data_IF_618216282704
#
_entry.id   IF_618216282704
#
_cell.length_a   1.000
_cell.length_b   1.000
_cell.length_c   1.000
_cell.angle_alpha   90.00
_cell.angle_beta   90.00
_cell.angle_gamma   90.00
#
_symmetry.space_group_name_H-M   'P 1'
#
loop_
_entity.id
_entity.type
_entity.pdbx_description
1 polymer ?
#
# COMPACT_ATOMS: atom_id res chain seq x y z
N UNK A 1 -48.40 31.37 32.11
CA UNK A 1 -48.05 30.02 31.42
C UNK A 1 -46.87 29.57 31.37
N UNK A 2 -46.06 29.01 32.21
CA UNK A 2 -46.06 28.01 32.58
C UNK A 2 -46.15 26.85 32.39
N UNK A 3 -45.19 26.19 32.48
CA UNK A 3 -44.62 24.52 33.21
C UNK A 3 -45.19 24.44 34.05
N UNK A 4 -44.73 22.95 34.90
CA UNK A 4 -44.31 21.92 34.33
C UNK A 4 -45.51 20.26 34.75
N UNK A 5 -44.94 19.49 34.48
CA UNK A 5 -45.17 18.45 34.90
C UNK A 5 -44.37 16.92 33.68
N UNK A 6 -44.03 15.81 34.08
CA UNK A 6 -43.04 15.59 35.03
C UNK A 6 -43.58 14.57 36.23
N UNK A 7 -42.75 13.74 37.01
CA UNK A 7 -42.78 12.19 37.74
C UNK A 7 -43.27 10.75 37.08
N UNK A 8 -42.39 10.21 36.60
CA UNK A 8 -42.17 8.94 38.07
C UNK A 8 -42.80 7.64 37.83
N UNK A 9 -42.58 6.55 38.30
CA UNK A 9 -41.66 5.66 38.39
C UNK A 9 -41.74 4.15 38.22
N UNK A 10 -40.99 3.02 38.27
CA UNK A 10 -39.68 2.45 38.87
C UNK A 10 -39.03 1.18 39.10
N UNK A 11 -38.03 1.06 39.79
CA UNK A 11 -37.78 -0.34 40.16
C UNK A 11 -37.46 -1.61 39.34
N UNK A 12 -36.61 -2.52 39.75
CA UNK A 12 -36.07 -2.96 40.67
C UNK A 12 -34.94 -4.24 40.59
N UNK A 13 -33.69 -4.18 41.27
CA UNK A 13 -32.54 -5.11 40.68
C UNK A 13 -32.96 -6.55 41.81
N UNK A 14 -31.79 -7.45 41.93
CA UNK A 14 -30.45 -8.31 41.70
C UNK A 14 -30.62 -9.64 41.79
N UNK A 15 -29.26 -10.03 41.64
CA UNK A 15 -28.81 -11.25 42.25
C UNK A 15 -28.69 -12.39 41.01
N UNK A 16 -27.33 -13.03 40.73
CA UNK A 16 -26.32 -13.67 41.72
C UNK A 16 -26.60 -14.70 42.21
N UNK A 17 -25.73 -15.91 41.75
CA UNK A 17 -25.21 -17.14 42.32
C UNK A 17 -23.91 -17.88 41.82
N UNK A 18 -23.22 -18.26 42.62
CA UNK A 18 -21.91 -18.51 42.56
C UNK A 18 -21.52 -19.82 43.69
N UNK A 19 -20.77 -21.13 42.83
CA UNK A 19 -21.00 -22.34 43.88
C UNK A 19 -20.26 -23.22 42.58
N UNK A 20 -19.00 -23.45 43.04
CA UNK A 20 -18.43 -25.10 43.57
C UNK A 20 -18.27 -25.88 42.42
N UNK A 21 -16.71 -26.70 42.62
CA UNK A 21 -16.87 -27.08 43.97
C UNK A 21 -15.27 -27.95 43.16
N UNK A 22 -14.38 -28.28 44.60
CA UNK A 22 -12.61 -29.12 44.37
C UNK A 22 -12.67 -30.31 44.35
N UNK A 23 -11.78 -30.86 43.91
CA UNK A 23 -10.33 -31.05 44.28
C UNK A 23 -9.08 -31.81 43.49
N UNK A 24 -8.02 -32.32 43.15
CA UNK A 24 -7.39 -32.52 44.41
C UNK A 24 -6.20 -31.90 44.66
N UNK A 25 -5.08 -32.02 45.47
CA UNK A 25 -3.95 -31.52 46.38
C UNK A 25 -2.56 -32.65 45.52
N UNK A 26 -1.07 -32.49 45.47
CA UNK A 26 -0.80 -32.77 46.39
C UNK A 26 1.18 -31.55 46.51
N UNK A 27 1.93 -31.37 47.43
CA UNK A 27 3.40 -30.93 47.99
C UNK A 27 4.20 -30.88 46.84
N UNK A 28 4.89 -29.10 47.92
CA UNK A 28 6.02 -29.05 47.18
C UNK A 28 7.04 -29.70 48.43
N UNK A 29 8.45 -28.99 48.27
CA UNK A 29 9.02 -28.35 49.20
C UNK A 29 10.31 -27.67 48.21
N UNK A 30 10.60 -25.79 48.35
CA UNK A 30 11.61 -25.56 48.31
C UNK A 30 12.71 -25.10 49.68
N UNK A 31 13.89 -25.15 49.12
CA UNK A 31 14.84 -24.55 50.41
C UNK A 31 16.39 -23.85 49.31
N UNK A 32 16.79 -23.33 50.27
CA UNK A 32 17.74 -22.31 49.58
C UNK A 32 18.87 -22.08 50.63
N UNK A 33 20.16 -21.52 50.85
CA UNK A 33 21.42 -21.83 50.60
C UNK A 33 22.45 -21.83 51.47
N UNK A 34 23.87 -21.93 51.37
CA UNK A 34 25.41 -20.95 52.09
C UNK A 34 26.57 -21.27 51.44
N UNK A 35 27.27 -20.95 52.27
CA UNK A 35 28.49 -20.28 51.27
C UNK A 35 29.91 -20.06 52.56
N UNK A 36 30.95 -20.45 52.09
CA UNK A 36 31.99 -20.90 50.81
C UNK A 36 33.24 -21.80 50.91
N UNK A 37 34.46 -21.87 50.12
CA UNK A 37 34.91 -20.72 49.39
C UNK A 37 35.81 -21.45 48.19
N UNK A 38 36.86 -21.19 47.80
CA UNK A 38 38.53 -21.56 48.06
C UNK A 38 39.09 -20.00 46.66
N UNK A 39 39.95 -19.37 46.64
CA UNK A 39 40.86 -18.60 45.45
C UNK A 39 42.24 -19.55 45.38
N UNK A 40 42.13 -19.97 43.91
CA UNK A 40 44.22 -19.54 43.29
C UNK A 40 43.86 -19.07 41.76
N UNK A 41 44.63 -17.91 41.62
CA UNK A 41 44.53 -16.87 40.54
C UNK A 41 45.48 -17.19 39.83
N UNK A 42 45.27 -16.02 38.32
CA UNK A 42 46.34 -15.97 37.21
C UNK A 42 45.90 -16.70 36.10
N UNK A 43 45.54 -16.50 35.06
CA UNK A 43 45.80 -15.21 33.96
C UNK A 43 44.89 -14.75 33.20
N UNK A 44 44.48 -13.44 32.90
CA UNK A 44 43.78 -12.62 31.93
C UNK A 44 43.60 -12.90 31.02
N UNK A 45 42.46 -12.41 30.15
CA UNK A 45 42.22 -12.00 28.78
C UNK A 45 41.97 -13.18 27.03
N UNK A 46 40.63 -14.06 27.91
CA UNK A 46 40.59 -14.37 26.67
C UNK A 46 38.72 -13.43 26.37
N UNK A 47 39.04 -12.67 25.29
CA UNK A 47 37.72 -11.69 24.93
C UNK A 47 36.66 -12.67 24.79
N UNK A 48 35.61 -12.85 25.12
CA UNK A 48 34.30 -13.13 24.57
C UNK A 48 33.54 -12.76 23.39
N UNK A 49 33.71 -13.50 22.35
CA UNK A 49 33.82 -12.48 21.32
C UNK A 49 32.32 -12.24 20.77
N UNK A 50 31.91 -11.37 20.01
CA UNK A 50 30.24 -11.23 20.42
C UNK A 50 29.60 -12.04 18.68
N UNK A 51 28.55 -13.24 19.06
CA UNK A 51 27.91 -13.78 18.30
C UNK A 51 27.99 -13.73 17.29
N UNK A 52 28.87 -14.71 16.34
CA UNK A 52 29.46 -14.35 15.01
C UNK A 52 27.85 -14.53 14.19
N UNK A 53 27.57 -13.29 13.71
CA UNK A 53 25.90 -13.12 12.41
C UNK A 53 26.95 -14.27 11.52
N UNK A 54 26.27 -15.02 10.75
CA UNK A 54 26.69 -15.95 10.32
C UNK A 54 26.88 -15.71 8.68
N UNK A 55 28.46 -15.24 8.64
CA UNK A 55 29.06 -14.95 7.52
C UNK A 55 28.42 -15.58 6.10
N UNK A 56 27.97 -14.83 5.18
CA UNK A 56 27.76 -15.26 3.83
C UNK A 56 28.66 -15.36 3.00
N UNK A 57 28.49 -16.44 1.91
CA UNK A 57 29.50 -16.79 1.68
C UNK A 57 30.46 -15.94 0.52
N UNK A 58 30.66 -14.57 1.12
CA UNK A 58 30.97 -13.60 0.42
C UNK A 58 32.43 -12.72 1.10
N UNK A 59 33.12 -13.22 2.22
CA UNK A 59 33.60 -12.59 3.26
C UNK A 59 35.08 -12.99 2.94
N UNK A 60 35.77 -13.76 2.03
CA UNK A 60 36.68 -14.25 1.48
C UNK A 60 36.99 -14.75 0.02
N UNK A 61 36.42 -13.76 -0.54
CA UNK A 61 36.78 -13.61 -1.79
C UNK A 61 38.15 -13.37 -2.04
N UNK A 62 39.30 -14.18 -3.62
CA UNK A 62 40.25 -13.63 -4.14
C UNK A 62 40.15 -12.26 -5.40
N UNK A 63 41.16 -11.87 -6.24
CA UNK A 63 40.97 -11.21 -6.99
C UNK A 63 39.99 -10.92 -7.93
N UNK A 64 40.24 -12.40 -8.76
CA UNK A 64 39.14 -12.82 -9.71
C UNK A 64 37.75 -13.19 -9.51
N UNK A 65 37.31 -13.38 -7.91
CA UNK A 65 36.27 -13.79 -7.75
C UNK A 65 35.55 -12.52 -7.48
N UNK A 66 36.23 -11.47 -7.07
CA UNK A 66 36.11 -9.70 -6.94
C UNK A 66 35.73 -9.32 -8.04
N UNK A 67 36.49 -9.44 -9.00
CA UNK A 67 36.08 -8.65 -10.40
C UNK A 67 35.06 -9.55 -11.09
N UNK A 68 34.84 -10.51 -10.75
CA UNK A 68 33.73 -11.29 -10.92
C UNK A 68 32.24 -10.91 -10.26
N UNK A 69 32.15 -10.80 -9.36
CA UNK A 69 31.14 -10.20 -8.60
C UNK A 69 30.79 -8.32 -8.79
N UNK A 70 32.23 -7.74 -9.35
CA UNK A 70 31.71 -6.28 -9.94
C UNK A 70 31.41 -6.89 -11.46
N UNK A 71 31.36 -7.79 -12.39
CA UNK A 71 30.99 -7.34 -13.46
C UNK A 71 29.50 -8.37 -13.37
N UNK A 72 29.44 -8.68 -12.55
CA UNK A 72 27.48 -9.11 -11.90
C UNK A 72 26.75 -8.12 -11.41
N UNK A 73 27.70 -7.42 -10.45
CA UNK A 73 26.99 -6.37 -10.26
C UNK A 73 26.59 -5.22 -10.85
N UNK A 74 27.43 -4.71 -11.66
CA UNK A 74 27.50 -3.38 -13.00
C UNK A 74 25.93 -4.70 -13.94
N UNK A 75 26.30 -5.68 -14.45
CA UNK A 75 25.13 -5.67 -15.50
C UNK A 75 24.08 -6.27 -14.87
N UNK A 76 23.56 -6.40 -13.60
CA UNK A 76 22.92 -6.52 -12.76
C UNK A 76 22.14 -4.96 -12.67
N UNK A 77 22.95 -3.94 -12.39
CA UNK A 77 22.70 -2.96 -12.21
C UNK A 77 22.03 -2.23 -13.68
N UNK A 78 22.78 -2.26 -14.25
CA UNK A 78 22.42 -1.62 -16.21
C UNK A 78 21.01 -2.78 -16.62
N UNK A 79 20.52 -4.06 -16.55
CA UNK A 79 19.21 -4.41 -16.49
C UNK A 79 17.79 -3.66 -15.34
N UNK A 80 18.85 -3.49 -14.47
CA UNK A 80 17.76 -2.58 -13.25
C UNK A 80 17.63 -1.32 -13.49
N UNK A 81 18.13 -1.06 -14.34
CA UNK A 81 17.46 0.48 -15.05
C UNK A 81 17.13 0.80 -16.00
N UNK A 82 17.42 -0.26 -17.08
CA UNK A 82 16.61 -0.69 -18.48
C UNK A 82 15.22 -0.50 -18.38
N UNK A 83 14.97 -1.66 -17.07
CA UNK A 83 13.45 -2.09 -17.01
C UNK A 83 13.06 -0.93 -16.10
N UNK A 84 13.75 0.13 -15.48
CA UNK A 84 13.17 1.25 -14.28
C UNK A 84 12.91 2.48 -16.15
N UNK A 85 13.82 2.35 -16.96
CA UNK A 85 13.18 2.91 -17.99
C UNK A 85 12.13 2.40 -18.72
N UNK A 86 11.93 1.02 -19.06
CA UNK A 86 10.79 0.53 -19.78
C UNK A 86 9.37 0.70 -18.95
N UNK A 87 9.55 0.76 -17.49
CA UNK A 87 8.68 0.97 -16.96
C UNK A 87 8.20 2.55 -16.90
N UNK A 88 9.07 3.73 -17.00
CA UNK A 88 8.69 4.95 -17.17
C UNK A 88 7.88 5.22 -18.67
N UNK A 89 8.55 4.65 -19.63
CA UNK A 89 7.63 4.43 -21.28
C UNK A 89 6.39 3.84 -20.95
N UNK A 90 5.97 2.71 -20.56
CA UNK A 90 4.89 2.16 -20.18
C UNK A 90 3.85 2.93 -19.10
N UNK A 91 4.29 3.79 -18.01
CA UNK A 91 3.49 4.40 -17.62
C UNK A 91 2.85 5.62 -18.37
N UNK A 92 4.25 6.06 -18.88
CA UNK A 92 3.74 7.69 -19.98
C UNK A 92 2.54 6.85 -20.91
N UNK A 93 2.85 6.03 -21.52
CA UNK A 93 2.24 5.05 -22.68
C UNK A 93 0.07 5.06 -22.26
N UNK A 94 0.49 4.99 -21.06
CA UNK A 94 -1.06 4.04 -20.21
C UNK A 94 -1.77 6.02 -19.98
N UNK A 95 -0.95 6.29 -19.31
CA UNK A 95 -1.80 7.76 -19.15
C UNK A 95 -1.86 8.30 -20.31
N UNK A 96 -1.18 8.83 -21.08
CA UNK A 96 -1.60 9.51 -22.57
C UNK A 96 -2.68 8.54 -23.13
N UNK A 97 -2.61 7.16 -23.33
CA UNK A 97 -4.49 6.57 -24.15
C UNK A 97 -5.65 6.75 -23.17
N UNK A 98 -5.04 6.70 -21.87
CA UNK A 98 -6.24 6.51 -20.54
C UNK A 98 -6.60 8.41 -20.84
N UNK A 99 -5.80 9.00 -20.94
CA UNK A 99 -6.39 10.52 -20.41
C UNK A 99 -7.04 10.84 -21.77
N UNK A 100 -6.26 10.58 -23.27
CA UNK A 100 -7.23 10.89 -24.43
C UNK A 100 -8.75 10.11 -24.61
N UNK A 101 -8.98 8.94 -24.38
CA UNK A 101 -10.00 7.97 -24.23
C UNK A 101 -10.85 8.98 -23.12
N UNK A 102 -10.58 9.63 -22.18
CA UNK A 102 -11.50 9.62 -21.15
C UNK A 102 -12.06 11.42 -21.55
N UNK A 103 -10.94 12.33 -22.26
CA UNK A 103 -11.10 13.72 -22.84
C UNK A 103 -12.32 13.08 -24.21
N UNK A 104 -12.50 12.55 -24.98
CA UNK A 104 -13.05 11.75 -25.89
C UNK A 104 -14.41 11.34 -25.21
N UNK A 105 -14.41 10.86 -24.30
CA UNK A 105 -16.04 10.78 -23.57
C UNK A 105 -16.43 11.51 -22.83
N UNK A 106 -15.89 12.65 -22.53
CA UNK A 106 -15.91 13.75 -21.49
C UNK A 106 -16.58 14.71 -23.08
N UNK A 107 -16.34 15.09 -23.94
CA UNK A 107 -16.55 15.66 -25.50
C UNK A 107 -17.87 14.68 -26.16
N UNK A 108 -18.15 13.69 -25.91
CA UNK A 108 -19.18 13.35 -26.25
C UNK A 108 -20.29 12.88 -25.34
N UNK A 109 -20.00 12.74 -23.91
CA UNK A 109 -21.12 13.30 -22.88
C UNK A 109 -21.64 14.59 -23.07
N UNK A 110 -20.87 15.88 -23.32
CA UNK A 110 -21.21 17.46 -23.60
C UNK A 110 -22.07 17.54 -24.27
N UNK A 111 -21.76 16.46 -25.77
CA UNK A 111 -22.58 16.29 -26.32
C UNK A 111 -24.64 16.21 -26.05
N UNK A 112 -25.13 16.53 -27.25
CA UNK A 112 -26.25 15.37 -27.17
C UNK A 112 -27.04 14.11 -27.17
N UNK A 113 -26.51 13.32 -26.02
CA UNK A 113 -26.61 11.84 -25.64
C UNK A 113 -27.90 11.32 -26.01
N UNK A 114 -28.42 10.54 -26.92
CA UNK A 114 -29.14 9.34 -26.83
C UNK A 114 -28.99 8.46 -26.59
N UNK A 115 -29.89 7.24 -26.38
CA UNK A 115 -29.78 6.35 -25.75
C UNK A 115 -28.68 5.49 -26.18
N UNK A 116 -28.72 5.41 -27.26
CA UNK A 116 -27.56 4.67 -28.26
C UNK A 116 -26.01 5.29 -27.73
N UNK A 117 -26.04 5.98 -27.86
CA UNK A 117 -25.05 7.07 -27.93
C UNK A 117 -24.53 6.90 -26.36
N UNK A 118 -25.53 6.49 -24.48
CA UNK A 118 -25.39 6.90 -24.20
C UNK A 118 -24.45 5.51 -23.80
N UNK A 119 -25.29 3.89 -24.58
CA UNK A 119 -24.56 3.02 -23.88
C UNK A 119 -22.99 3.10 -24.60
N UNK A 120 -22.61 3.25 -25.56
CA UNK A 120 -21.25 3.27 -26.05
C UNK A 120 -20.51 3.98 -24.80
N UNK A 121 -21.10 4.65 -24.47
CA UNK A 121 -20.02 6.27 -23.20
C UNK A 121 -20.08 5.16 -22.23
N UNK A 122 -21.27 4.28 -21.56
CA UNK A 122 -21.22 3.19 -20.75
C UNK A 122 -20.07 2.19 -20.73
N UNK A 123 -20.16 1.75 -22.09
CA UNK A 123 -19.05 -0.04 -22.01
C UNK A 123 -17.95 0.80 -22.29
N UNK A 124 -17.50 1.61 -22.74
CA UNK A 124 -16.12 2.75 -23.39
C UNK A 124 -15.67 3.14 -22.14
N UNK A 125 -16.31 3.39 -21.04
CA UNK A 125 -16.05 4.04 -19.48
C UNK A 125 -15.86 2.61 -18.92
N UNK A 126 -16.68 1.58 -18.46
CA UNK A 126 -16.02 0.54 -17.91
C UNK A 126 -14.94 -0.16 -18.56
N UNK A 127 -14.88 0.01 -20.02
CA UNK A 127 -13.56 -0.68 -20.50
C UNK A 127 -12.48 0.29 -20.27
N UNK A 128 -12.46 1.44 -20.28
CA UNK A 128 -11.25 2.54 -19.67
C UNK A 128 -11.47 2.49 -17.98
N UNK A 129 -12.03 2.11 -17.14
CA UNK A 129 -11.96 1.50 -15.68
C UNK A 129 -11.10 0.43 -15.78
N UNK A 130 -11.79 -0.56 -16.10
CA UNK A 130 -10.87 -2.14 -16.13
C UNK A 130 -9.22 -1.89 -16.86
N UNK A 131 -8.92 -1.47 -17.66
CA UNK A 131 -7.91 -0.93 -18.06
C UNK A 131 -7.02 0.10 -17.16
N UNK A 132 -7.67 0.85 -15.97
CA UNK A 132 -6.76 1.26 -14.90
C UNK A 132 -6.54 0.06 -14.04
N UNK A 133 -7.66 -0.63 -13.42
CA UNK A 133 -7.31 -1.55 -12.74
C UNK A 133 -5.98 -2.27 -13.16
N UNK A 134 -6.15 -2.99 -14.35
CA UNK A 134 -4.74 -3.63 -14.80
C UNK A 134 -3.68 -2.91 -14.71
N UNK A 135 -3.46 -1.27 -14.93
CA UNK A 135 -2.19 -0.44 -15.13
C UNK A 135 -1.95 -0.60 -13.55
N UNK A 136 -2.84 -0.39 -12.85
CA UNK A 136 -2.62 -0.41 -11.41
C UNK A 136 -2.08 -1.73 -10.83
N UNK A 137 -2.34 -2.66 -11.18
CA UNK A 137 -1.74 -4.12 -10.55
C UNK A 137 -0.78 -4.31 -11.31
N UNK A 138 -0.02 -3.73 -12.79
CA UNK A 138 1.28 -3.70 -12.74
C UNK A 138 1.73 -3.06 -12.50
N UNK A 139 1.36 -1.49 -11.58
CA UNK A 139 2.45 -0.77 -11.11
C UNK A 139 2.82 -0.91 -9.59
N UNK A 140 1.66 -1.97 -8.86
CA UNK A 140 2.08 -3.24 -7.96
C UNK A 140 3.10 -4.44 -7.90
N UNK A 141 2.95 -4.55 -9.20
CA UNK A 141 3.80 -5.78 -9.75
C UNK A 141 5.19 -4.91 -9.47
N UNK A 142 5.71 -3.94 -10.55
CA UNK A 142 6.44 -3.31 -10.47
C UNK A 142 7.61 -2.89 -9.15
N UNK A 143 6.70 -2.58 -7.97
CA UNK A 143 6.99 -2.04 -6.91
C UNK A 143 7.23 -2.89 -6.43
N UNK A 144 7.07 -4.70 -6.22
CA UNK A 144 7.33 -5.55 -5.16
C UNK A 144 8.97 -6.30 -6.13
N UNK A 145 9.04 -6.14 -7.34
CA UNK A 145 9.74 -6.52 -8.47
C UNK A 145 11.12 -5.54 -7.49
N UNK A 146 11.29 -4.02 -7.96
CA UNK A 146 11.87 -3.03 -7.38
C UNK A 146 12.38 -3.88 -6.05
N UNK A 147 11.24 -3.77 -5.30
CA UNK A 147 11.93 -3.96 -3.50
C UNK A 147 12.66 -5.38 -3.41
N UNK A 148 12.51 -6.10 -3.93
CA UNK A 148 13.63 -7.29 -4.88
C UNK A 148 15.16 -7.07 -5.13
N UNK A 149 15.18 -6.06 -5.99
CA UNK A 149 16.09 -5.92 -6.90
C UNK A 149 16.90 -5.13 -6.10
N UNK A 150 16.61 -4.38 -5.07
CA UNK A 150 17.09 -3.33 -4.16
C UNK A 150 17.77 -4.42 -3.18
N UNK A 151 17.09 -5.71 -2.78
CA UNK A 151 17.31 -6.27 -1.58
C UNK A 151 18.61 -6.64 -1.80
N UNK A 152 18.63 -7.44 -3.46
CA UNK A 152 19.91 -8.37 -3.76
C UNK A 152 20.95 -7.39 -4.77
N UNK A 153 20.85 -6.36 -4.76
CA UNK A 153 21.80 -5.36 -5.08
C UNK A 153 22.35 -4.76 -4.02
N UNK A 154 21.73 -4.39 -2.71
CA UNK A 154 22.57 -4.06 -1.71
C UNK A 154 23.29 -5.22 -0.87
N UNK A 155 23.29 -6.80 -0.69
CA UNK A 155 23.55 -7.56 -0.70
C UNK A 155 25.05 -7.95 -1.88
N UNK A 156 24.82 -7.91 -2.34
CA UNK A 156 25.76 -7.74 -4.17
C UNK A 156 27.32 -6.62 -2.95
N UNK A 157 26.43 -5.17 -2.87
CA UNK A 157 27.00 -4.69 -2.67
C UNK A 157 27.35 -4.23 -1.14
N UNK A 158 27.13 -5.27 -0.30
CA UNK A 158 27.93 -5.49 1.07
C UNK A 158 29.03 -6.29 1.05
N UNK A 159 29.57 -7.34 -0.07
CA UNK A 159 31.17 -7.69 -0.07
C UNK A 159 31.62 -7.14 -1.22
N UNK A 160 31.25 -5.59 -1.67
CA UNK A 160 32.30 -4.53 -2.49
C UNK A 160 32.54 -3.78 -1.60
N UNK A 161 34.18 -3.33 -1.78
CA UNK A 161 34.80 -2.25 -1.13
C UNK A 161 33.99 -0.86 -0.79
N UNK A 162 33.46 -0.45 -1.96
CA UNK A 162 32.71 0.81 -2.22
C UNK A 162 31.19 0.36 -2.05
N UNK A 163 30.52 1.17 -1.48
CA UNK A 163 29.14 0.72 -1.29
C UNK A 163 28.04 2.19 -1.92
N UNK A 164 28.25 2.39 -3.37
CA UNK A 164 27.64 3.55 -4.26
C UNK A 164 26.36 3.68 -3.84
N UNK A 165 25.17 2.67 -4.19
CA UNK A 165 23.76 3.39 -3.72
C UNK A 165 23.78 2.77 -2.21
N UNK A 166 24.07 1.95 -1.19
CA UNK A 166 24.03 2.24 -0.07
C UNK A 166 23.99 3.86 0.79
N UNK A 167 25.73 4.49 0.15
CA UNK A 167 26.07 5.49 0.18
C UNK A 167 25.03 6.37 0.10
N UNK A 168 24.80 6.76 -0.97
CA UNK A 168 23.70 7.67 -2.05
C UNK A 168 22.54 7.76 -0.97
N UNK A 169 21.83 6.50 -0.78
CA UNK A 169 20.50 6.43 0.26
C UNK A 169 20.58 7.01 1.71
N UNK A 170 22.25 6.68 2.02
CA UNK A 170 22.55 7.45 3.46
C UNK A 170 22.55 9.18 3.79
N UNK A 171 23.19 9.50 2.26
CA UNK A 171 23.47 11.05 2.13
C UNK A 171 21.89 11.43 1.96
N UNK A 172 21.02 10.87 1.10
CA UNK A 172 19.03 11.55 1.01
C UNK A 172 18.54 11.37 2.23
N UNK A 173 18.63 10.49 3.47
CA UNK A 173 18.34 10.19 4.69
C UNK A 173 18.51 11.18 5.52
N UNK A 174 20.02 11.65 4.97
CA UNK A 174 20.10 12.59 5.99
C UNK A 174 19.99 14.16 5.86
N UNK A 175 18.99 14.59 4.76
CA UNK A 175 18.45 15.47 5.16
C UNK A 175 17.15 15.64 5.62
N UNK A 176 16.76 14.99 6.04
CA UNK A 176 15.92 14.63 7.22
C UNK A 176 16.38 14.85 8.60
N UNK A 177 16.13 15.40 9.93
CA UNK A 177 16.34 15.03 11.16
C UNK A 177 16.01 13.77 11.45
N UNK A 178 17.35 13.28 11.99
CA UNK A 178 17.47 11.56 11.92
C UNK A 178 16.75 11.64 13.79
N UNK A 179 16.35 10.29 13.89
CA UNK A 179 15.51 9.49 15.11
C UNK A 179 16.23 8.14 14.84
N UNK A 180 17.30 8.10 15.52
CA UNK A 180 18.07 6.55 15.67
C UNK A 180 18.13 5.49 14.26
N UNK A 181 19.29 5.24 13.47
CA UNK A 181 19.76 4.14 12.98
C UNK A 181 19.34 2.92 13.21
N UNK A 182 18.04 2.36 13.03
CA UNK A 182 18.06 0.59 13.47
C UNK A 182 17.65 0.26 11.88
N UNK A 183 19.29 -1.03 12.04
CA UNK A 183 18.89 -1.62 10.91
C UNK A 183 18.33 -2.87 12.03
N UNK A 184 17.16 -3.94 10.95
CA UNK A 184 16.99 -3.89 9.78
C UNK A 184 16.03 -3.00 9.21
N UNK A 185 16.51 -2.43 7.57
CA UNK A 185 14.74 -1.67 7.41
C UNK A 185 13.25 -2.11 7.63
N UNK A 186 12.88 -1.00 8.23
CA UNK A 186 11.72 -1.00 8.68
C UNK A 186 10.82 -1.34 7.01
N UNK A 187 9.85 -1.88 6.72
CA UNK A 187 8.87 -2.58 5.61
C UNK A 187 8.18 -0.83 5.35
N UNK A 188 7.80 0.10 6.21
CA UNK A 188 7.06 1.56 5.66
C UNK A 188 8.24 2.59 6.11
N UNK A 189 9.67 2.54 5.43
CA UNK A 189 10.49 3.95 4.83
C UNK A 189 8.96 4.97 4.42
N UNK A 190 8.87 5.69 4.59
CA UNK A 190 7.91 6.71 4.09
C UNK A 190 8.24 7.46 2.72
N UNK A 191 9.25 7.75 2.62
CA UNK A 191 10.09 9.02 1.72
C UNK A 191 9.94 9.51 0.17
N UNK A 192 10.87 7.99 0.03
CA UNK A 192 11.18 7.65 -1.00
C UNK A 192 9.94 7.00 -1.52
N UNK A 193 8.82 6.67 -1.12
CA UNK A 193 7.58 6.19 -1.83
C UNK A 193 7.26 7.42 -2.58
N UNK A 194 7.81 8.89 -2.40
CA UNK A 194 6.85 9.80 -3.24
C UNK A 194 6.19 9.62 -4.89
N UNK A 195 7.21 9.43 -5.44
CA UNK A 195 6.66 9.01 -6.96
C UNK A 195 5.77 8.12 -7.57
N UNK A 196 5.88 6.75 -6.38
CA UNK A 196 4.63 5.68 -6.75
C UNK A 196 3.40 5.78 -6.21
N UNK A 197 3.72 6.79 -4.79
CA UNK A 197 2.43 7.24 -4.18
C UNK A 197 1.34 8.03 -5.44
N UNK A 198 2.36 8.86 -6.02
CA UNK A 198 1.70 9.69 -7.08
C UNK A 198 0.91 9.18 -8.38
N UNK A 199 2.17 8.40 -8.86
CA UNK A 199 1.64 7.24 -9.78
C UNK A 199 0.55 6.66 -9.51
N UNK A 200 0.37 6.14 -8.27
CA UNK A 200 -0.92 4.97 -7.75
C UNK A 200 -2.33 5.78 -7.56
N UNK A 201 -2.14 7.35 -7.32
CA UNK A 201 -3.50 8.35 -6.78
C UNK A 201 -3.71 8.56 -8.33
N UNK A 202 -2.64 8.88 -9.81
CA UNK A 202 -3.57 9.62 -10.69
C UNK A 202 -4.12 8.12 -11.21
N UNK A 203 -3.67 6.79 -11.04
CA UNK A 203 -4.76 6.27 -11.73
C UNK A 203 -6.22 5.81 -10.94
N UNK A 204 -5.48 6.24 -9.63
CA UNK A 204 -7.18 5.82 -9.15
C UNK A 204 -7.78 6.67 -9.43
N UNK A 205 -7.29 8.31 -9.52
CA UNK A 205 -8.17 9.55 -9.83
C UNK A 205 -8.74 9.78 -11.36
N UNK A 206 -7.92 8.95 -12.41
CA UNK A 206 -8.58 8.45 -13.57
C UNK A 206 -9.32 7.00 -13.48
N UNK A 207 -9.61 6.68 -12.73
CA UNK A 207 -10.45 5.03 -12.55
C UNK A 207 -11.76 6.33 -11.70
N UNK A 208 -11.89 7.25 -11.30
CA UNK A 208 -13.30 7.77 -10.89
C UNK A 208 -13.46 8.88 -11.70
N UNK A 209 -12.33 9.09 -12.79
CA UNK A 209 -13.31 10.01 -13.95
C UNK A 209 -14.29 8.76 -14.86
N UNK A 210 -13.47 8.12 -15.18
CA UNK A 210 -14.47 6.92 -16.00
C UNK A 210 -15.51 6.85 -15.32
N UNK A 211 -15.61 6.34 -14.18
CA UNK A 211 -16.50 5.59 -13.17
C UNK A 211 -17.50 7.02 -13.61
N UNK A 212 -17.33 7.83 -12.76
CA UNK A 212 -18.53 9.27 -13.01
C UNK A 212 -19.29 9.44 -14.51
N UNK A 213 -18.13 9.24 -15.43
CA UNK A 213 -19.01 9.24 -17.22
C UNK A 213 -19.77 8.52 -17.08
N UNK A 214 -19.81 7.20 -16.93
CA UNK A 214 -20.29 5.66 -16.89
C UNK A 214 -21.41 6.26 -16.41
N UNK A 215 -21.20 6.58 -15.04
CA UNK A 215 -22.50 6.78 -14.59
C UNK A 215 -23.65 8.12 -14.91
N UNK A 216 -22.84 9.18 -15.14
CA UNK A 216 -23.46 9.91 -15.97
C UNK A 216 -24.73 9.59 -17.34
N UNK A 217 -23.87 8.38 -17.92
CA UNK A 217 -24.15 7.83 -19.37
C UNK A 217 -25.53 6.90 -18.62
N UNK A 218 -25.08 6.03 -17.70
CA UNK A 218 -25.82 5.34 -17.25
C UNK A 218 -27.32 5.92 -16.84
N UNK A 219 -27.43 6.88 -16.41
CA UNK A 219 -28.39 8.23 -15.87
C UNK A 219 -29.46 7.98 -17.18
N UNK A 220 -28.89 8.17 -18.56
CA UNK A 220 -29.48 8.72 -19.75
C UNK A 220 -30.07 7.03 -19.81
N UNK A 221 -29.88 5.56 -19.69
CA UNK A 221 -30.19 4.73 -19.80
C UNK A 221 -31.51 4.23 -18.97
N UNK A 222 -31.58 4.36 -17.30
CA UNK A 222 -31.92 4.09 -16.47
C UNK A 222 -33.22 4.79 -16.71
N UNK A 223 -33.49 6.10 -16.41
CA UNK A 223 -34.00 7.15 -16.58
C UNK A 223 -35.76 7.03 -17.60
N UNK A 224 -35.22 6.21 -18.72
CA UNK A 224 -36.35 6.20 -19.75
C UNK A 224 -36.88 4.60 -19.12
N UNK A 225 -36.20 3.61 -18.56
CA UNK A 225 -36.49 2.08 -18.37
C UNK A 225 -36.93 2.61 -16.96
N UNK A 226 -36.93 3.44 -15.83
CA UNK A 226 -37.93 3.55 -14.70
C UNK A 226 -38.80 4.31 -14.96
N UNK A 227 -39.09 5.21 -16.21
CA UNK A 227 -40.48 6.44 -16.69
C UNK A 227 -41.38 5.17 -16.72
N UNK A 228 -40.68 4.15 -17.48
CA UNK A 228 -41.67 3.12 -18.45
C UNK A 228 -42.18 2.65 -17.54
N UNK A 229 -41.96 2.08 -16.31
CA UNK A 229 -42.17 1.38 -15.08
C UNK A 229 -43.10 2.27 -13.98
N UNK A 230 -43.23 3.83 -14.31
CA UNK A 230 -44.35 4.30 -13.95
C UNK A 230 -43.65 5.09 -12.86
N UNK A 231 -42.74 5.62 -12.52
CA UNK A 231 -41.63 6.42 -11.98
C UNK A 231 -41.61 7.58 -12.59
N UNK A 232 -41.88 8.62 -11.80
CA UNK A 232 -42.04 10.34 -11.97
C UNK A 232 -40.34 10.61 -11.78
N UNK A 233 -39.60 10.68 -12.79
CA UNK A 233 -38.15 11.38 -12.29
C UNK A 233 -38.14 12.37 -13.24
N UNK A 234 -36.96 13.52 -12.88
CA UNK A 234 -36.47 14.34 -13.80
C UNK A 234 -36.10 14.11 -14.78
N UNK A 235 -35.51 15.10 -15.90
CA UNK A 235 -34.62 15.19 -17.15
C UNK A 235 -33.63 13.86 -16.95
N UNK A 236 -33.22 13.18 -17.98
CA UNK A 236 -32.36 11.97 -17.78
C UNK A 236 -30.89 12.70 -17.78
N UNK A 237 -30.11 13.66 -18.25
CA UNK A 237 -29.44 14.78 -17.97
C UNK A 237 -29.10 15.07 -16.13
N UNK A 238 -30.51 15.34 -15.57
CA UNK A 238 -30.10 15.40 -13.97
C UNK A 238 -30.17 14.31 -13.21
N UNK A 239 -30.62 12.62 -13.67
CA UNK A 239 -30.44 11.77 -12.95
C UNK A 239 -29.16 11.45 -13.77
N UNK A 240 -28.65 11.27 -14.40
CA UNK A 240 -27.41 11.20 -14.78
C UNK A 240 -26.34 12.23 -13.78
N UNK A 241 -26.55 13.29 -13.56
CA UNK A 241 -25.77 14.12 -12.92
C UNK A 241 -25.32 13.80 -11.57
N UNK A 242 -26.58 13.47 -11.03
CA UNK A 242 -26.69 12.56 -9.70
C UNK A 242 -26.38 11.68 -9.16
N UNK A 243 -26.26 10.61 -10.37
CA UNK A 243 -25.59 9.56 -10.55
C UNK A 243 -24.18 9.59 -10.96
N UNK A 244 -23.56 10.49 -11.45
CA UNK A 244 -22.15 10.87 -11.96
C UNK A 244 -21.77 11.34 -10.52
N UNK A 245 -22.18 12.30 -9.84
CA UNK A 245 -21.56 12.53 -8.15
C UNK A 245 -21.57 12.00 -7.56
N UNK A 246 -22.72 11.08 -7.13
CA UNK A 246 -22.55 10.29 -6.04
C UNK A 246 -21.76 9.41 -6.42
N UNK A 247 -21.32 8.61 -7.71
CA UNK A 247 -20.16 7.74 -8.33
C UNK A 247 -18.52 8.04 -7.80
N UNK A 248 -18.58 9.72 -7.96
CA UNK A 248 -17.27 10.48 -8.28
C UNK A 248 -17.28 10.31 -6.45
N UNK A 249 -17.68 10.71 -5.63
CA UNK A 249 -17.42 11.10 -4.47
C UNK A 249 -17.63 9.66 -3.40
N UNK A 250 -18.18 8.45 -3.69
CA UNK A 250 -18.20 7.30 -3.09
C UNK A 250 -16.56 6.62 -3.36
N UNK A 251 -16.28 7.26 -5.30
CA UNK A 251 -15.21 6.76 -5.05
C UNK A 251 -13.53 7.34 -4.83
N UNK A 252 -13.49 8.57 -4.24
CA UNK A 252 -12.89 9.46 -3.44
C UNK A 252 -12.68 8.70 -2.00
N UNK A 253 -14.18 8.61 -1.00
CA UNK A 253 -13.86 7.87 -0.09
C UNK A 253 -13.35 6.56 0.38
N UNK A 254 -13.56 5.50 -0.75
CA UNK A 254 -12.41 4.45 -0.99
C UNK A 254 -11.33 4.30 -1.21
N UNK A 255 -10.87 5.68 -1.88
CA UNK A 255 -9.54 6.09 -2.19
C UNK A 255 -8.29 6.52 -1.08
N UNK A 256 -9.16 7.41 -0.51
CA UNK A 256 -8.78 7.79 1.27
C UNK A 256 -9.02 6.74 2.22
N UNK A 257 -9.72 5.96 2.13
CA UNK A 257 -9.87 4.75 2.96
C UNK A 257 -8.87 3.50 3.12
N UNK A 258 -8.31 3.33 1.97
CA UNK A 258 -7.01 2.84 1.25
C UNK A 258 -5.91 3.44 0.79
N UNK A 259 -5.51 4.24 1.85
CA UNK A 259 -4.27 4.99 0.88
C UNK A 259 -3.53 5.15 2.31
#
# INVERSE_FOLDING_TARGET
MSEPTDETSGESEPNNANLGENTEDKDTPETEPEHPEEVTGGDPAESAEPNAVENGPLTNLNDEETDRLMDQYIHYGEVAIETANQRVQMNRFFGLILTSILAGLFALARGNLTTTSAAIVLFASGFGSLICYFWYQSLQSYRRLNKARYAILNQIESALPVRMYLDEWRYLKREKPDPEIVEPRPDDDPDHRSHTIVEQWFVRLLAAGYLTVGGYAGGFILTPLLTSAGYSLPSPTTVGLIIGATVMAGSIGLFWTRS
#
